data_IF_980560203826
#
_entry.id   IF_980560203826
#
_cell.length_a   1.000
_cell.length_b   1.000
_cell.length_c   1.000
_cell.angle_alpha   90.00
_cell.angle_beta   90.00
_cell.angle_gamma   90.00
#
_symmetry.space_group_name_H-M   'P 1'
#
loop_
_entity.id
_entity.type
_entity.pdbx_description
1 polymer ?
#
# COMPACT_ATOMS: atom_id res chain seq x y z
N UNK A 1 16.97 -0.59 -14.49
CA UNK A 1 16.67 -0.21 -13.92
C UNK A 1 16.04 1.51 -14.09
N UNK A 2 14.55 1.35 -13.47
CA UNK A 2 13.81 2.81 -14.13
C UNK A 2 14.28 3.88 -13.13
N UNK A 3 14.04 5.35 -13.59
CA UNK A 3 13.89 6.22 -12.87
C UNK A 3 12.50 6.87 -12.49
N UNK A 4 12.37 6.97 -11.64
CA UNK A 4 10.97 8.01 -11.02
C UNK A 4 10.36 9.17 -11.66
N UNK A 5 9.65 8.99 -12.52
CA UNK A 5 9.67 10.22 -13.04
C UNK A 5 9.15 11.84 -12.53
N UNK A 6 8.87 11.29 -11.25
CA UNK A 6 8.58 12.78 -10.19
C UNK A 6 10.00 13.28 -9.73
N UNK A 7 10.49 12.11 -9.01
CA UNK A 7 11.70 12.68 -8.16
C UNK A 7 12.73 11.86 -9.23
N UNK A 8 13.33 11.82 -9.91
CA UNK A 8 14.78 10.38 -10.47
C UNK A 8 14.99 9.59 -9.24
N UNK A 9 14.69 9.52 -8.49
CA UNK A 9 15.10 8.11 -7.44
C UNK A 9 14.87 6.62 -8.63
N UNK A 10 15.74 5.91 -7.89
CA UNK A 10 16.05 4.42 -8.74
C UNK A 10 14.56 3.71 -8.07
N UNK A 11 14.08 3.07 -9.31
CA UNK A 11 13.03 2.06 -9.01
C UNK A 11 12.62 1.27 -10.09
N UNK A 12 12.60 -0.52 -9.40
CA UNK A 12 12.34 -1.39 -10.00
C UNK A 12 10.66 -1.85 -11.07
N UNK A 13 10.39 -0.95 -9.75
CA UNK A 13 8.74 -1.46 -10.58
C UNK A 13 7.66 -0.05 -10.78
N UNK A 14 6.98 0.17 -11.44
CA UNK A 14 6.27 1.49 -11.27
C UNK A 14 5.01 1.36 -10.46
N UNK A 15 4.57 2.38 -9.84
CA UNK A 15 3.55 2.47 -9.04
C UNK A 15 2.65 3.69 -9.30
N UNK A 16 1.45 3.09 -9.23
CA UNK A 16 0.37 4.26 -9.55
C UNK A 16 -0.08 4.51 -10.84
N UNK A 17 0.22 3.70 -11.57
CA UNK A 17 0.33 3.76 -13.20
C UNK A 17 1.23 4.08 -13.72
N UNK A 18 2.23 4.51 -13.18
CA UNK A 18 3.44 5.16 -13.96
C UNK A 18 4.61 4.56 -13.70
N UNK A 19 5.98 5.30 -13.96
CA UNK A 19 7.18 5.11 -13.45
C UNK A 19 7.53 5.77 -12.48
N UNK A 20 6.96 5.49 -11.29
CA UNK A 20 7.02 6.19 -9.73
C UNK A 20 7.70 5.39 -8.33
N UNK A 21 8.77 5.81 -7.89
CA UNK A 21 9.29 5.06 -7.11
C UNK A 21 7.67 5.18 -5.90
N UNK A 22 7.99 4.04 -4.78
CA UNK A 22 6.92 3.78 -3.99
C UNK A 22 6.26 4.99 -2.67
N UNK A 23 7.85 5.87 -2.60
CA UNK A 23 7.18 7.48 -1.97
C UNK A 23 6.79 8.51 -2.31
N UNK A 24 6.74 8.45 -3.76
CA UNK A 24 5.77 9.20 -4.83
C UNK A 24 4.62 8.55 -4.72
N UNK A 25 4.12 7.25 -5.08
CA UNK A 25 2.90 6.95 -4.87
C UNK A 25 2.12 6.93 -3.41
N UNK A 26 3.05 6.76 -2.55
CA UNK A 26 2.38 6.84 -0.85
C UNK A 26 2.31 8.35 -0.72
N UNK A 27 2.80 9.18 -1.15
CA UNK A 27 2.75 10.99 -0.98
C UNK A 27 1.44 11.56 -1.86
N UNK A 28 1.27 11.02 -3.25
CA UNK A 28 0.00 11.07 -4.26
C UNK A 28 -1.33 10.61 -3.22
N UNK A 29 -1.25 9.38 -2.80
CA UNK A 29 -2.03 8.88 -2.51
C UNK A 29 -2.77 9.61 -1.08
N UNK A 30 -1.86 9.82 -0.19
CA UNK A 30 -2.34 10.87 0.94
C UNK A 30 -2.84 12.00 0.55
N UNK A 31 -2.25 12.74 -0.19
CA UNK A 31 -2.65 13.70 -0.86
C UNK A 31 -3.67 14.01 -1.42
N UNK A 32 -4.16 13.00 -2.20
CA UNK A 32 -5.72 12.70 -2.80
C UNK A 32 -6.49 12.47 -1.77
N UNK A 33 -6.36 11.80 -1.02
CA UNK A 33 -7.14 11.27 0.46
C UNK A 33 -7.73 12.60 1.35
N UNK A 34 -6.38 13.41 1.90
CA UNK A 34 -6.28 14.19 2.76
C UNK A 34 -6.59 15.68 2.23
N UNK A 35 -6.88 15.36 1.31
CA UNK A 35 -7.34 17.14 0.59
C UNK A 35 -6.37 18.46 0.85
N UNK A 36 -5.24 18.17 1.30
CA UNK A 36 -4.87 19.58 1.69
C UNK A 36 -4.51 20.59 0.93
N UNK A 37 -4.67 21.67 1.52
CA UNK A 37 -4.18 22.74 0.51
C UNK A 37 -2.75 22.97 0.65
N UNK A 38 -1.79 23.02 -0.40
CA UNK A 38 -0.47 22.69 -0.50
C UNK A 38 -0.01 23.57 -1.22
N UNK A 39 0.06 25.12 -0.67
CA UNK A 39 0.78 26.08 -1.07
C UNK A 39 2.24 26.31 -1.47
N UNK A 40 2.49 26.50 -2.71
CA UNK A 40 4.24 26.58 -3.05
C UNK A 40 4.74 27.90 -2.40
N UNK A 41 5.69 27.37 -1.52
CA UNK A 41 6.73 27.94 -0.85
C UNK A 41 7.73 29.16 -1.53
N UNK A 42 7.42 28.68 -3.00
CA UNK A 42 8.42 29.27 -3.66
C UNK A 42 7.64 30.50 -4.70
N UNK A 43 6.64 29.90 -4.60
CA UNK A 43 4.80 31.22 -5.29
C UNK A 43 5.40 30.62 -7.31
N UNK A 44 6.22 30.28 -7.35
CA UNK A 44 6.46 30.48 -8.46
C UNK A 44 5.84 28.52 -9.08
N UNK A 45 5.56 28.21 -8.42
CA UNK A 45 4.80 26.67 -8.57
C UNK A 45 5.66 25.91 -9.88
N UNK A 46 7.07 25.88 -9.86
CA UNK A 46 8.42 25.24 -10.55
C UNK A 46 9.37 24.82 -10.11
N UNK A 47 8.95 24.54 -8.68
CA UNK A 47 10.00 24.14 -7.47
C UNK A 47 10.64 22.27 -8.47
N UNK A 48 12.50 22.39 -8.32
CA UNK A 48 12.98 21.11 -9.15
C UNK A 48 13.32 20.03 -8.38
N UNK A 49 12.60 18.85 -8.28
CA UNK A 49 12.83 17.56 -7.25
C UNK A 49 14.37 16.86 -7.79
N UNK A 50 14.81 16.75 -6.63
CA UNK A 50 15.90 15.61 -6.72
C UNK A 50 16.03 14.73 -5.67
N UNK A 51 16.71 14.21 -6.06
CA UNK A 51 17.02 12.37 -5.12
C UNK A 51 17.25 12.91 -3.66
N UNK A 52 17.74 13.80 -3.23
CA UNK A 52 18.11 14.23 -1.43
C UNK A 52 17.53 15.15 -1.38
N UNK A 53 16.84 16.04 -1.79
CA UNK A 53 15.53 16.93 -1.32
C UNK A 53 14.59 16.83 -0.47
N UNK A 54 14.58 16.36 0.63
CA UNK A 54 13.65 16.01 1.68
C UNK A 54 13.06 16.95 1.92
N UNK A 55 12.85 18.34 1.66
CA UNK A 55 12.19 19.07 1.79
C UNK A 55 11.48 19.76 0.28
N UNK A 56 11.25 19.04 -0.54
CA UNK A 56 10.33 19.01 -2.04
C UNK A 56 8.93 19.85 -1.64
N UNK A 57 9.25 21.01 -2.50
CA UNK A 57 7.95 21.48 -2.39
C UNK A 57 6.82 20.74 -2.47
N UNK A 58 5.77 20.44 -1.64
CA UNK A 58 4.15 19.35 -1.52
C UNK A 58 3.48 19.51 -2.74
N UNK A 59 3.40 21.47 -2.58
CA UNK A 59 2.40 21.52 -3.99
C UNK A 59 2.97 21.30 -5.62
N UNK A 60 3.93 21.71 -5.84
CA UNK A 60 4.74 21.47 -7.22
C UNK A 60 4.71 19.81 -7.67
N UNK A 61 5.20 19.15 -6.03
CA UNK A 61 5.34 17.41 -6.32
C UNK A 61 3.95 16.77 -6.71
N UNK A 62 2.91 17.47 -6.25
CA UNK A 62 1.71 16.62 -6.14
C UNK A 62 1.18 16.92 -7.64
N UNK A 63 0.93 18.63 -8.07
CA UNK A 63 0.99 18.80 -9.21
C UNK A 63 1.97 17.82 -10.76
N UNK A 64 2.91 17.62 -10.20
CA UNK A 64 3.67 16.49 -10.95
C UNK A 64 3.05 15.78 -10.92
N UNK A 65 2.92 14.98 -9.66
CA UNK A 65 2.41 13.31 -9.44
C UNK A 65 0.87 13.52 -10.73
N UNK A 66 -0.14 14.26 -10.62
CA UNK A 66 -1.13 14.28 -11.30
C UNK A 66 -1.29 14.77 -12.76
N UNK A 67 -0.03 15.71 -12.79
CA UNK A 67 0.25 15.58 -14.52
C UNK A 67 0.68 14.56 -15.30
N UNK A 68 1.53 13.61 -14.39
CA UNK A 68 1.92 12.51 -14.90
C UNK A 68 0.68 11.93 -15.28
N UNK A 69 -0.13 11.45 -14.74
CA UNK A 69 -1.40 10.78 -14.67
C UNK A 69 -0.79 10.05 -13.14
N UNK A 70 -1.14 10.36 -12.33
CA UNK A 70 -1.18 9.12 -11.34
C UNK A 70 -2.41 8.85 -10.71
N UNK A 71 -2.74 7.90 -10.85
CA UNK A 71 -4.44 7.14 -10.32
C UNK A 71 -4.17 6.44 -9.09
N UNK A 72 -5.55 6.53 -8.95
CA UNK A 72 -5.15 5.61 -7.02
C UNK A 72 -6.27 3.98 -7.07
N UNK A 73 -6.21 3.74 -8.27
CA UNK A 73 -6.30 2.62 -9.17
C UNK A 73 -5.21 1.97 -8.93
N UNK A 74 -4.70 0.79 -8.05
CA UNK A 74 -3.98 -0.18 -8.10
C UNK A 74 -4.65 -1.43 -9.09
N UNK A 75 -4.10 -0.73 -10.55
CA UNK A 75 -3.99 -1.60 -11.17
C UNK A 75 -2.40 -2.09 -11.64
N UNK A 76 -1.64 -2.98 -10.98
CA UNK A 76 -0.40 -3.13 -11.50
C UNK A 76 -0.22 -3.44 -12.73
N UNK A 77 0.34 -3.15 -13.59
CA UNK A 77 0.59 -3.71 -15.14
C UNK A 77 1.23 -5.06 -14.90
N UNK A 78 0.58 -6.07 -15.23
CA UNK A 78 0.44 -7.43 -15.99
C UNK A 78 0.50 -7.47 -17.54
N UNK A 79 1.21 -7.91 -18.06
CA UNK A 79 1.42 -7.35 -19.28
C UNK A 79 0.38 -8.30 -20.40
N UNK A 80 -0.51 -7.12 -20.83
CA UNK A 80 -1.53 -7.87 -21.51
C UNK A 80 -2.02 -9.19 -22.02
N UNK A 81 -3.27 -9.59 -21.80
CA UNK A 81 -3.78 -10.06 -23.17
C UNK A 81 -5.29 -10.78 -22.30
N UNK A 82 -6.48 -9.97 -23.21
CA UNK A 82 -7.67 -10.62 -22.83
C UNK A 82 -8.57 -9.74 -21.72
N UNK A 83 -9.48 -8.77 -22.14
CA UNK A 83 -10.71 -8.42 -21.88
C UNK A 83 -12.07 -9.35 -21.15
N UNK A 84 -12.19 -9.38 -19.83
CA UNK A 84 -13.41 -9.55 -19.53
C UNK A 84 -13.83 -8.59 -18.50
N UNK A 85 -15.15 -7.71 -18.43
CA UNK A 85 -15.11 -6.96 -17.55
C UNK A 85 -15.76 -7.44 -16.61
N UNK A 86 -14.99 -6.97 -15.18
CA UNK A 86 -15.73 -7.81 -13.90
C UNK A 86 -16.23 -6.74 -13.64
N UNK A 87 -17.79 -6.60 -13.53
CA UNK A 87 -18.24 -5.69 -12.90
C UNK A 87 -18.28 -5.62 -11.41
N UNK A 88 -17.59 -4.66 -11.14
CA UNK A 88 -17.21 -4.79 -9.64
C UNK A 88 -18.64 -3.60 -8.98
N UNK A 89 -19.03 -4.70 -7.83
CA UNK A 89 -20.67 -3.63 -7.28
C UNK A 89 -19.87 -2.28 -6.88
N UNK A 90 -20.93 -1.46 -6.37
CA UNK A 90 -20.72 -0.62 -6.23
C UNK A 90 -20.16 -1.02 -4.60
N UNK A 91 -19.23 0.39 -4.38
CA UNK A 91 -18.37 0.48 -3.22
C UNK A 91 -19.41 1.13 -1.83
N UNK A 92 -20.32 0.46 -1.34
CA UNK A 92 -21.11 0.93 -0.37
C UNK A 92 -20.32 1.36 0.39
N UNK A 93 -20.51 2.75 0.67
CA UNK A 93 -19.52 2.88 1.76
C UNK A 93 -20.05 2.48 3.52
N UNK A 94 -19.28 1.50 3.46
CA UNK A 94 -19.54 0.77 5.18
C UNK A 94 -17.77 1.38 5.75
N UNK A 95 -17.63 2.17 5.94
CA UNK A 95 -17.53 2.87 7.51
C UNK A 95 -18.54 2.44 8.12
N UNK A 96 -18.13 1.08 8.71
CA UNK A 96 -19.00 0.71 10.05
C UNK A 96 -17.75 2.00 10.64
N UNK A 97 -18.11 2.82 11.14
CA UNK A 97 -17.40 3.35 12.03
C UNK A 97 -17.90 2.41 13.14
N UNK A 98 -16.89 2.11 14.28
CA UNK A 98 -16.82 0.79 15.29
C UNK A 98 -17.10 1.97 16.04
N UNK A 99 -18.50 2.12 16.71
CA UNK A 99 -18.66 3.52 17.86
C UNK A 99 -17.40 3.52 18.73
N UNK A 100 -16.92 4.39 18.58
CA UNK A 100 -15.67 4.73 19.75
C UNK A 100 -16.45 5.09 20.33
N UNK A 101 -17.18 4.61 21.55
CA UNK A 101 -18.08 4.86 22.70
C UNK A 101 -16.69 5.36 23.52
N UNK A 102 -16.66 6.15 23.62
CA UNK A 102 -15.43 7.49 24.33
C UNK A 102 -15.57 6.87 26.14
N UNK A 103 -15.61 5.71 26.28
CA UNK A 103 -15.95 5.01 28.07
C UNK A 103 -14.00 5.66 28.49
N UNK A 104 -14.24 7.02 28.72
CA UNK A 104 -13.10 7.84 29.00
C UNK A 104 -11.96 7.39 29.73
N UNK A 105 -11.86 6.03 30.35
CA UNK A 105 -10.86 5.16 31.26
C UNK A 105 -10.40 3.96 30.44
N UNK A 106 -10.69 3.79 29.24
CA UNK A 106 -9.37 2.59 28.86
C UNK A 106 -8.05 2.46 29.03
N UNK A 107 -7.51 2.04 29.81
CA UNK A 107 -5.86 1.92 29.83
C UNK A 107 -5.34 2.18 28.70
N UNK A 108 -4.06 2.89 28.36
CA UNK A 108 -3.14 2.82 27.16
C UNK A 108 -2.86 1.34 26.64
N UNK A 109 -2.34 0.49 28.04
CA UNK A 109 -2.01 -0.87 27.66
C UNK A 109 -3.35 -1.64 26.92
N UNK A 110 -4.02 -1.24 27.28
CA UNK A 110 -5.60 -1.93 26.84
C UNK A 110 -5.78 -1.75 24.96
N UNK A 111 -6.02 -0.51 24.92
CA UNK A 111 -5.95 0.51 23.91
C UNK A 111 -4.98 -0.33 22.73
N UNK A 112 -3.46 -0.42 23.01
CA UNK A 112 -2.39 -1.15 22.72
C UNK A 112 -2.52 -2.83 22.53
N UNK A 113 -2.72 -3.08 23.19
CA UNK A 113 -3.13 -4.50 23.05
C UNK A 113 -4.46 -5.17 22.28
N UNK A 114 -5.58 -4.00 22.69
CA UNK A 114 -6.39 -4.67 21.55
C UNK A 114 -6.03 -4.15 19.48
N UNK A 115 -4.98 -3.46 19.72
CA UNK A 115 -4.99 -2.62 18.28
C UNK A 115 -4.01 -3.72 17.44
N UNK A 116 -2.64 -4.42 18.55
CA UNK A 116 -2.01 -5.23 18.10
C UNK A 116 -2.84 -6.56 17.85
N UNK A 117 -3.92 -6.93 18.79
CA UNK A 117 -4.85 -7.84 18.39
C UNK A 117 -5.04 -7.90 17.00
N UNK A 118 -6.04 -7.02 16.76
CA UNK A 118 -6.24 -6.32 15.49
C UNK A 118 -5.63 -6.39 14.38
N UNK A 119 -4.40 -6.08 14.57
CA UNK A 119 -3.33 -6.18 13.45
C UNK A 119 -2.80 -7.44 13.02
N UNK A 120 -3.26 -8.82 14.13
CA UNK A 120 -2.41 -9.99 14.32
C UNK A 120 -3.77 -10.68 12.84
N UNK A 121 -5.17 -10.49 13.68
CA UNK A 121 -6.15 -10.59 12.99
C UNK A 121 -5.98 -10.64 11.70
N UNK A 122 -6.31 -9.45 11.17
CA UNK A 122 -5.75 -8.74 9.87
C UNK A 122 -4.42 -8.97 8.77
N UNK A 123 -3.50 -9.73 9.88
CA UNK A 123 -2.31 -10.55 8.97
C UNK A 123 -2.85 -12.07 9.02
N UNK A 124 -3.36 -12.44 9.93
CA UNK A 124 -4.14 -13.87 9.82
C UNK A 124 -4.84 -14.06 8.57
N UNK A 125 -6.13 -12.92 8.31
CA UNK A 125 -6.97 -13.11 7.55
C UNK A 125 -6.40 -13.22 6.21
N UNK A 126 -5.48 -11.98 5.89
CA UNK A 126 -4.45 -12.41 4.81
C UNK A 126 -3.75 -13.82 4.25
N UNK A 127 -2.78 -14.11 5.37
CA UNK A 127 -2.30 -15.77 5.32
C UNK A 127 -3.35 -16.66 4.69
N UNK A 128 -4.28 -16.60 5.16
CA UNK A 128 -5.10 -17.54 5.19
C UNK A 128 -5.98 -17.11 3.32
N UNK A 129 -6.36 -15.87 3.41
CA UNK A 129 -6.65 -16.03 2.25
C UNK A 129 -5.61 -16.29 1.16
N UNK A 130 -4.57 -16.07 0.69
CA UNK A 130 -3.23 -16.44 -0.10
C UNK A 130 -3.19 -18.06 0.41
N UNK A 131 -2.91 -18.99 1.16
CA UNK A 131 -3.17 -20.03 1.24
C UNK A 131 -3.89 -20.72 0.40
N UNK A 132 -5.54 -20.15 0.46
CA UNK A 132 -6.13 -20.93 -0.31
C UNK A 132 -6.39 -20.31 -1.82
N UNK A 133 -6.08 -19.24 -2.15
CA UNK A 133 -5.48 -18.99 -3.30
C UNK A 133 -4.19 -19.77 -4.24
N UNK A 134 -3.69 -19.52 -3.40
CA UNK A 134 -2.14 -21.00 -3.98
C UNK A 134 -1.89 -22.41 -3.46
N UNK A 135 -3.21 -22.60 -3.06
CA UNK A 135 -3.44 -24.20 -2.43
C UNK A 135 -2.37 -24.58 -1.45
N UNK A 136 -1.87 -24.00 -0.30
CA UNK A 136 -0.72 -23.99 0.65
C UNK A 136 -1.14 -24.98 1.47
N UNK A 137 -0.14 -26.14 1.83
CA UNK A 137 -0.49 -26.79 2.69
C UNK A 137 0.22 -25.84 4.05
N UNK A 138 -0.33 -26.43 5.46
CA UNK A 138 0.18 -26.31 6.70
C UNK A 138 1.34 -27.01 6.92
N UNK A 139 2.25 -26.69 7.53
CA UNK A 139 3.44 -27.23 8.00
C UNK A 139 2.99 -28.38 9.10
N UNK A 140 3.53 -29.36 9.41
CA UNK A 140 3.79 -30.40 10.76
C UNK A 140 4.46 -29.94 11.72
N UNK A 141 4.19 -28.48 12.00
CA UNK A 141 5.57 -27.72 13.24
C UNK A 141 4.49 -27.67 14.04
N UNK A 142 4.91 -27.64 15.52
CA UNK A 142 3.99 -27.94 16.66
C UNK A 142 3.20 -26.77 16.82
N UNK A 143 3.68 -25.56 16.52
CA UNK A 143 2.93 -24.09 16.53
C UNK A 143 1.61 -24.45 15.20
N UNK A 144 1.92 -25.13 14.18
CA UNK A 144 0.82 -25.39 12.82
C UNK A 144 0.33 -23.75 12.81
N UNK A 145 1.42 -22.68 12.19
CA UNK A 145 1.39 -21.64 12.11
C UNK A 145 2.03 -21.75 10.52
N UNK A 146 2.77 -22.37 10.16
CA UNK A 146 3.43 -22.30 9.30
C UNK A 146 2.76 -23.11 7.88
N UNK A 147 3.37 -22.29 6.46
CA UNK A 147 2.60 -22.68 5.52
C UNK A 147 3.95 -23.10 4.48
N UNK A 148 3.65 -24.35 4.23
CA UNK A 148 4.81 -24.74 2.68
C UNK A 148 4.37 -24.42 1.32
N UNK A 149 5.74 -23.45 1.28
CA UNK A 149 5.50 -22.99 -0.32
C UNK A 149 6.44 -22.69 -1.18
N UNK A 150 6.70 -23.02 -2.36
CA UNK A 150 7.85 -23.00 -3.17
C UNK A 150 8.31 -21.68 -3.57
N UNK A 151 9.76 -21.92 -3.42
CA UNK A 151 10.67 -20.38 -4.26
C UNK A 151 9.83 -19.27 -5.22
N UNK A 152 8.98 -19.74 -5.61
CA UNK A 152 8.31 -19.18 -6.63
C UNK A 152 7.55 -17.92 -6.34
N UNK A 153 7.05 -18.02 -5.19
CA UNK A 153 6.28 -16.78 -5.16
C UNK A 153 6.68 -16.03 -3.70
N UNK A 154 6.86 -14.57 -3.85
CA UNK A 154 8.49 -13.88 -2.64
C UNK A 154 6.93 -13.13 -1.68
N UNK A 155 6.61 -13.88 -0.88
CA UNK A 155 5.36 -13.43 0.23
C UNK A 155 6.18 -12.40 1.32
N UNK A 156 6.42 -11.48 1.25
CA UNK A 156 7.11 -10.68 2.29
C UNK A 156 6.69 -10.55 3.36
N UNK A 157 5.09 -11.00 3.28
CA UNK A 157 4.02 -11.11 4.94
C UNK A 157 4.19 -12.10 5.38
N UNK A 158 4.65 -13.37 5.01
CA UNK A 158 3.93 -14.62 5.52
C UNK A 158 5.19 -15.49 6.65
N UNK A 159 4.89 -15.86 7.27
CA UNK A 159 5.16 -17.40 7.71
C UNK A 159 5.11 -18.37 7.17
N UNK A 160 6.18 -18.71 6.29
CA UNK A 160 6.63 -19.76 5.00
C UNK A 160 8.00 -20.45 5.68
N UNK A 161 7.72 -21.73 5.74
CA UNK A 161 8.69 -22.50 5.30
C UNK A 161 9.14 -23.22 3.92
N UNK A 162 10.15 -22.80 3.36
CA UNK A 162 10.77 -23.26 2.31
C UNK A 162 11.30 -24.62 2.46
N UNK A 163 10.74 -25.50 2.04
CA UNK A 163 11.25 -26.71 1.61
C UNK A 163 12.31 -27.09 0.37
N UNK A 164 13.93 -27.60 0.57
CA UNK A 164 14.65 -26.83 -0.47
C UNK A 164 13.51 -28.19 -1.32
#
# INVERSE_FOLDING_TARGET
TRSCLVCTESTSIGHAGVDACRACASFYKRTVLFGKNLPCRQGNGQCVFRKHQRFSCRSCRFKKCADLGMTLSVTTPIPAQNSESIDLPPISESRTAGVFENTHDECVLKKIQCAYKQSCDRRRAQELHFAKLFNLCKSDHSSKEYFISTVRHNFESFRVLLLE
#
